data_IF_682167789789
#
_entry.id   IF_682167789789
#
_cell.length_a   1.000
_cell.length_b   1.000
_cell.length_c   1.000
_cell.angle_alpha   90.00
_cell.angle_beta   90.00
_cell.angle_gamma   90.00
#
_symmetry.space_group_name_H-M   'P 1'
#
loop_
_entity.id
_entity.type
_entity.pdbx_description
1 polymer ?
#
# COMPACT_ATOMS: atom_id res chain seq x y z
N UNK A 1 -22.48 8.82 29.93
CA UNK A 1 -22.17 10.29 29.61
C UNK A 1 -21.66 10.24 28.97
N UNK A 2 -22.06 10.74 27.50
CA UNK A 2 -21.06 11.53 26.35
C UNK A 2 -21.10 12.97 25.78
N UNK A 3 -20.41 13.55 26.44
CA UNK A 3 -20.49 14.66 25.91
C UNK A 3 -19.89 15.02 24.51
N UNK A 4 -21.00 15.80 23.85
CA UNK A 4 -20.88 15.39 22.61
C UNK A 4 -19.86 16.57 21.87
N UNK A 5 -18.59 16.82 22.34
CA UNK A 5 -17.68 17.44 21.34
C UNK A 5 -17.42 16.78 19.73
N UNK A 6 -18.20 17.10 18.61
CA UNK A 6 -17.61 16.64 17.84
C UNK A 6 -16.11 16.06 17.40
N UNK A 7 -15.68 15.18 16.68
CA UNK A 7 -14.31 14.55 16.57
C UNK A 7 -13.37 16.07 15.77
N UNK A 8 -14.42 16.47 15.36
CA UNK A 8 -13.77 17.63 14.52
C UNK A 8 -13.38 19.13 14.57
N UNK A 9 -14.55 19.05 15.86
CA UNK A 9 -14.62 20.45 16.96
C UNK A 9 -12.78 20.81 17.45
N UNK A 10 -11.97 19.41 17.63
CA UNK A 10 -10.62 19.83 17.94
C UNK A 10 -9.60 20.10 16.26
N UNK A 11 -8.76 20.74 16.43
CA UNK A 11 -8.05 20.86 15.12
C UNK A 11 -6.89 19.73 15.78
N UNK A 12 -6.46 19.59 17.39
CA UNK A 12 -5.73 19.04 17.26
C UNK A 12 -5.87 17.24 16.78
N UNK A 13 -7.25 16.84 16.88
CA UNK A 13 -7.43 15.18 16.69
C UNK A 13 -7.57 15.57 14.98
N UNK A 14 -8.07 16.31 14.30
CA UNK A 14 -7.87 16.37 12.94
C UNK A 14 -6.37 15.90 12.61
N UNK A 15 -5.86 16.81 13.01
CA UNK A 15 -4.15 16.85 12.76
C UNK A 15 -3.45 15.57 12.58
N UNK A 16 -3.76 15.18 13.89
CA UNK A 16 -3.37 13.85 14.29
C UNK A 16 -3.78 12.80 13.48
N UNK A 17 -5.12 12.52 13.39
CA UNK A 17 -5.92 11.89 12.07
C UNK A 17 -5.02 11.92 11.01
N UNK A 18 -5.49 13.15 10.36
CA UNK A 18 -4.55 13.18 9.27
C UNK A 18 -3.55 12.82 9.01
N UNK A 19 -2.10 13.23 10.20
CA UNK A 19 -0.97 12.41 9.96
C UNK A 19 -1.24 10.85 9.84
N UNK A 20 -1.77 10.41 10.49
CA UNK A 20 -2.11 9.08 10.97
C UNK A 20 -2.52 8.40 9.38
N UNK A 21 -3.39 8.78 8.94
CA UNK A 21 -3.65 8.41 7.45
C UNK A 21 -2.65 8.46 6.34
N UNK A 22 -2.05 9.79 6.52
CA UNK A 22 -0.71 10.01 5.90
C UNK A 22 0.40 8.80 5.94
N UNK A 23 0.58 8.25 7.11
CA UNK A 23 1.39 7.05 7.68
C UNK A 23 1.17 5.94 7.07
N UNK A 24 -0.68 5.35 6.97
CA UNK A 24 -1.16 4.38 6.30
C UNK A 24 -1.24 4.40 4.50
N UNK A 25 -1.18 5.62 4.45
CA UNK A 25 -0.83 5.96 3.03
C UNK A 25 0.29 5.21 2.25
N UNK A 26 1.77 5.80 2.71
CA UNK A 26 2.83 5.18 3.05
C UNK A 26 2.95 3.92 2.75
N UNK A 27 2.32 2.84 3.06
CA UNK A 27 1.82 1.78 2.94
C UNK A 27 1.49 1.00 1.50
N UNK A 28 0.92 2.37 1.18
CA UNK A 28 0.18 1.93 -0.51
C UNK A 28 0.74 2.37 -1.18
N UNK A 29 1.75 3.38 -1.57
CA UNK A 29 2.60 3.69 -2.45
C UNK A 29 3.67 2.55 -3.16
N UNK A 30 4.02 1.56 -2.60
CA UNK A 30 4.93 0.70 -3.05
C UNK A 30 4.03 -0.41 -3.22
N UNK A 31 2.85 -0.73 -3.51
CA UNK A 31 2.02 -1.70 -4.07
C UNK A 31 2.55 -2.30 -5.07
N UNK A 32 2.51 -1.19 -6.48
CA UNK A 32 2.52 -2.11 -7.49
C UNK A 32 4.28 -2.58 -7.96
N UNK A 33 4.93 -2.59 -6.54
CA UNK A 33 6.15 -2.90 -7.03
C UNK A 33 6.22 -4.60 -6.75
N UNK A 34 5.36 -4.91 -6.17
CA UNK A 34 5.30 -6.48 -5.58
C UNK A 34 4.06 -6.99 -5.91
N UNK A 35 2.66 -6.04 -5.80
CA UNK A 35 1.49 -6.77 -6.43
C UNK A 35 0.80 -6.27 -8.02
N UNK A 36 0.40 -7.36 -8.96
CA UNK A 36 -0.10 -6.68 -9.69
C UNK A 36 -0.86 -5.57 -9.55
N UNK A 37 -1.26 -4.86 -9.11
CA UNK A 37 -2.51 -3.53 -8.31
C UNK A 37 -2.24 -2.42 -9.10
N UNK A 38 -2.87 -2.49 -10.46
CA UNK A 38 -2.83 -1.32 -11.16
C UNK A 38 -3.67 -0.03 -10.32
N UNK A 39 -4.35 -0.29 -9.36
CA UNK A 39 -5.83 0.68 -9.22
C UNK A 39 -5.14 1.04 -7.57
N UNK A 40 -3.62 1.58 -7.20
CA UNK A 40 -3.35 2.18 -6.01
C UNK A 40 -4.33 3.48 -5.80
N UNK A 41 -4.71 4.11 -6.76
CA UNK A 41 -5.13 5.13 -6.79
C UNK A 41 -6.94 5.29 -6.03
N UNK A 42 -7.13 3.73 -6.00
CA UNK A 42 -9.08 3.32 -5.69
C UNK A 42 -8.52 2.94 -4.13
N UNK A 43 -7.46 2.28 -3.73
CA UNK A 43 -7.27 1.84 -2.88
C UNK A 43 -6.90 3.31 -2.00
N UNK A 44 -6.25 4.15 -2.39
CA UNK A 44 -5.70 5.98 -1.56
C UNK A 44 -7.12 6.17 -0.87
N UNK A 45 -7.92 6.49 -1.92
CA UNK A 45 -9.52 7.12 -2.03
C UNK A 45 -10.30 6.18 -1.05
N UNK A 46 -10.56 5.38 -1.57
CA UNK A 46 -10.99 3.99 0.13
C UNK A 46 -10.29 4.23 1.12
N UNK A 47 -9.11 3.96 1.84
CA UNK A 47 -8.65 4.32 2.96
C UNK A 47 -8.66 5.59 3.38
N UNK A 48 -8.59 6.58 2.57
CA UNK A 48 -8.97 8.09 2.74
C UNK A 48 -10.73 8.05 3.16
N UNK A 49 -11.40 7.32 2.75
CA UNK A 49 -13.06 7.34 3.09
C UNK A 49 -13.45 6.62 4.27
N UNK A 50 -12.43 5.44 4.39
CA UNK A 50 -12.58 4.70 5.47
C UNK A 50 -12.07 5.63 7.03
N UNK A 51 -11.13 5.99 6.71
CA UNK A 51 -10.93 7.46 8.05
C UNK A 51 -11.98 8.50 7.84
N UNK A 52 -12.62 8.72 7.32
CA UNK A 52 -13.35 10.28 7.73
C UNK A 52 -14.47 9.32 8.15
N UNK A 53 -15.07 8.27 7.82
CA UNK A 53 -15.95 7.34 8.29
C UNK A 53 -15.92 6.59 9.83
N UNK A 54 -14.35 6.95 9.91
CA UNK A 54 -14.17 6.26 11.41
C UNK A 54 -13.83 7.35 12.31
N UNK A 55 -13.86 8.65 11.83
CA UNK A 55 -13.46 9.62 12.39
C UNK A 55 -14.74 10.49 12.81
N UNK A 56 -15.90 9.98 11.92
CA UNK A 56 -17.83 10.39 12.35
C UNK A 56 -17.68 9.55 13.52
N UNK A 57 -18.69 10.40 14.23
CA UNK A 57 -19.27 9.12 15.97
C UNK A 57 -20.61 9.07 15.61
N UNK A 58 -20.39 7.29 14.70
CA UNK A 58 -21.77 6.90 14.53
C UNK A 58 -22.13 5.84 15.04
N UNK A 59 -23.56 5.10 15.19
CA UNK A 59 -23.38 3.84 15.99
C UNK A 59 -22.66 2.62 14.87
N UNK A 60 -22.28 1.76 15.48
CA UNK A 60 -21.42 0.63 14.86
C UNK A 60 -21.64 -0.15 13.72
N UNK A 61 -23.44 -0.33 13.78
CA UNK A 61 -24.10 -0.81 12.24
C UNK A 61 -24.24 0.25 11.59
N UNK A 62 -24.25 1.46 11.37
CA UNK A 62 -24.19 2.58 10.37
C UNK A 62 -22.19 2.54 9.93
N UNK A 63 -21.85 2.43 10.59
CA UNK A 63 -20.32 2.41 10.49
C UNK A 63 -19.62 1.59 9.19
N UNK A 64 -20.20 -0.02 9.80
CA UNK A 64 -20.09 -1.05 9.09
C UNK A 64 -20.97 -1.22 7.60
N UNK A 65 -22.47 -0.54 8.27
CA UNK A 65 -22.59 -0.50 6.31
C UNK A 65 -22.31 0.53 4.96
N UNK A 66 -21.58 1.89 5.78
CA UNK A 66 -20.55 2.66 4.98
C UNK A 66 -19.50 1.76 4.50
N UNK A 67 -18.84 1.02 5.71
CA UNK A 67 -17.38 0.05 5.30
C UNK A 67 -17.27 -0.54 4.11
N UNK A 68 -18.86 -1.20 4.45
CA UNK A 68 -19.44 -2.51 3.73
C UNK A 68 -19.47 -1.95 2.30
N UNK A 69 -20.48 -0.82 1.91
CA UNK A 69 -20.71 -0.03 0.67
C UNK A 69 -19.25 0.52 0.23
N UNK A 70 -18.65 1.12 1.28
CA UNK A 70 -17.08 1.75 0.45
C UNK A 70 -16.69 0.25 -0.49
N UNK A 71 -16.47 -0.67 0.25
CA UNK A 71 -15.75 -2.11 -0.24
C UNK A 71 -16.48 -2.78 -1.38
N UNK A 72 -17.68 -2.77 -1.56
CA UNK A 72 -18.43 -3.27 -2.41
C UNK A 72 -18.93 -2.57 -3.56
N UNK A 73 -18.96 -1.09 -3.15
CA UNK A 73 -18.28 0.04 -4.46
C UNK A 73 -17.17 -0.76 -5.40
N UNK A 74 -15.97 0.01 -4.19
CA UNK A 74 -14.74 -0.52 -5.26
C UNK A 74 -14.05 -1.47 -5.14
N UNK A 75 -14.78 -2.51 -4.92
CA UNK A 75 -15.02 -3.62 -5.82
C UNK A 75 -15.65 -3.74 -7.28
N UNK A 76 -16.77 -2.78 -7.69
CA UNK A 76 -17.91 -2.83 -8.74
C UNK A 76 -16.22 -1.74 -9.68
N UNK A 77 -16.47 -1.24 -9.53
CA UNK A 77 -15.27 -0.02 -10.10
C UNK A 77 -14.09 -0.80 -10.32
N UNK A 78 -13.94 -1.60 -9.77
CA UNK A 78 -12.29 -2.54 -10.12
C UNK A 78 -12.60 -4.17 -11.05
N UNK A 79 -13.91 -4.59 -10.64
CA UNK A 79 -13.79 -6.06 -11.11
C UNK A 79 -15.10 -6.11 -12.29
N UNK A 80 -16.31 -5.31 -12.32
CA UNK A 80 -17.18 -5.49 -12.72
C UNK A 80 -18.16 -4.73 -13.19
N UNK A 81 -18.32 -5.09 -14.88
CA UNK A 81 -19.08 -4.01 -15.90
C UNK A 81 -20.77 -4.41 -15.38
N UNK A 82 -21.48 -5.06 -14.82
CA UNK A 82 -22.83 -4.75 -14.44
C UNK A 82 -23.36 -4.03 -14.15
N UNK A 83 -24.64 -4.02 -13.83
CA UNK A 83 -25.36 -2.91 -12.85
C UNK A 83 -24.66 -3.05 -11.32
N UNK A 84 -24.66 -1.52 -10.93
CA UNK A 84 -23.83 -2.05 -9.57
C UNK A 84 -25.52 -2.40 -8.23
N UNK A 85 -24.86 -3.48 -7.64
CA UNK A 85 -26.44 -4.71 -7.30
C UNK A 85 -27.62 -4.75 -7.93
N UNK A 86 -26.94 -5.16 -9.32
CA UNK A 86 -28.09 -5.96 -9.22
C UNK A 86 -28.01 -7.20 -8.97
N UNK A 87 -29.26 -8.21 -9.86
CA UNK A 87 -29.00 -9.73 -9.00
C UNK A 87 -28.07 -10.18 -9.35
N UNK A 88 -27.56 -10.65 -11.21
CA UNK A 88 -26.31 -10.88 -11.48
C UNK A 88 -25.07 -10.33 -10.93
N UNK A 89 -25.21 -9.13 -10.66
CA UNK A 89 -23.77 -8.48 -9.56
C UNK A 89 -23.46 -9.89 -8.47
N UNK A 90 -25.01 -9.90 -7.52
CA UNK A 90 -24.73 -10.60 -6.63
C UNK A 90 -24.62 -12.11 -6.84
N UNK A 91 -24.98 -12.77 -7.92
CA UNK A 91 -24.85 -14.37 -7.98
C UNK A 91 -23.11 -14.25 -8.20
N UNK A 92 -22.25 -13.33 -9.31
CA UNK A 92 -21.06 -13.65 -9.71
C UNK A 92 -20.24 -13.36 -8.54
N UNK A 93 -20.49 -12.07 -7.53
CA UNK A 93 -20.01 -11.71 -6.74
C UNK A 93 -19.79 -12.61 -5.45
N UNK A 94 -21.15 -13.55 -5.24
CA UNK A 94 -21.07 -14.42 -4.03
C UNK A 94 -20.72 -15.86 -4.34
N UNK A 95 -20.93 -16.18 -5.73
CA UNK A 95 -20.26 -17.55 -6.18
C UNK A 95 -18.68 -17.66 -6.32
N UNK A 96 -18.06 -16.82 -6.72
CA UNK A 96 -16.56 -16.59 -6.96
C UNK A 96 -16.30 -16.44 -5.74
N UNK A 97 -16.87 -15.61 -4.61
CA UNK A 97 -16.00 -15.37 -3.10
C UNK A 97 -16.26 -16.61 -2.53
N UNK A 98 -17.22 -17.68 -3.07
CA UNK A 98 -17.60 -18.66 -1.94
C UNK A 98 -16.51 -19.61 -2.44
N UNK A 99 -16.36 -19.97 -3.67
CA UNK A 99 -15.11 -20.91 -4.40
C UNK A 99 -14.67 -20.30 -3.71
N UNK A 100 -13.38 -19.59 -3.86
CA UNK A 100 -11.65 -18.64 -3.61
C UNK A 100 -11.99 -18.96 -1.74
N UNK A 101 -13.23 -18.91 -0.95
CA UNK A 101 -13.03 -18.88 0.22
C UNK A 101 -12.46 -20.31 0.81
N UNK A 102 -12.90 -21.30 -0.06
CA UNK A 102 -12.69 -22.65 -0.16
C UNK A 102 -11.41 -23.38 -0.26
N UNK A 103 -10.73 -22.37 -1.16
CA UNK A 103 -9.16 -22.67 -1.23
C UNK A 103 -8.59 -21.92 -0.60
N UNK A 104 -8.87 -21.50 0.33
CA UNK A 104 -8.21 -20.80 1.64
C UNK A 104 -7.87 -21.80 2.65
N UNK A 105 -8.93 -22.24 2.99
CA UNK A 105 -9.45 -24.04 4.09
C UNK A 105 -8.19 -24.54 3.26
N UNK A 106 -8.03 -24.99 2.07
CA UNK A 106 -7.24 -26.21 1.60
C UNK A 106 -5.77 -25.74 1.71
N UNK A 107 -5.70 -24.23 1.93
CA UNK A 107 -4.08 -23.62 1.87
C UNK A 107 -3.43 -23.35 0.48
N UNK A 108 -4.35 -23.21 -0.23
CA UNK A 108 -3.81 -23.10 -1.83
C UNK A 108 -3.86 -21.74 -2.20
N UNK A 109 -3.02 -20.74 -1.85
CA UNK A 109 -3.41 -19.17 -1.66
C UNK A 109 -2.69 -18.75 -2.85
N UNK A 110 -2.56 -19.77 -4.08
CA UNK A 110 -1.54 -19.66 -5.04
C UNK A 110 -2.70 -19.33 -6.28
N UNK A 111 -3.43 -20.09 -6.03
CA UNK A 111 -4.27 -20.39 -7.05
C UNK A 111 -5.74 -19.14 -6.69
N UNK A 112 -5.40 -18.49 -6.05
CA UNK A 112 -6.16 -17.37 -5.56
C UNK A 112 -6.99 -16.39 -6.72
N UNK A 113 -7.91 -16.02 -7.22
CA UNK A 113 -8.31 -15.23 -8.01
C UNK A 113 -7.83 -13.67 -7.81
N UNK A 114 -7.43 -12.64 -7.95
CA UNK A 114 -6.83 -11.08 -8.25
C UNK A 114 -8.27 -10.57 -7.60
N UNK A 115 -9.85 -11.09 -7.93
CA UNK A 115 -10.30 -10.37 -7.29
C UNK A 115 -10.64 -10.69 -6.02
N UNK A 116 -10.59 -11.84 -5.23
CA UNK A 116 -10.28 -12.02 -4.61
C UNK A 116 -9.08 -11.66 -3.44
N UNK A 117 -8.22 -11.88 -3.69
CA UNK A 117 -7.06 -11.11 -3.32
C UNK A 117 -7.18 -9.52 -2.84
N UNK A 118 -7.83 -8.69 -3.78
CA UNK A 118 -8.38 -7.31 -3.73
C UNK A 118 -9.14 -7.41 -2.79
N UNK A 119 -10.30 -8.27 -2.77
CA UNK A 119 -11.53 -8.16 -1.74
C UNK A 119 -10.70 -8.05 -0.05
N UNK A 120 -10.13 -9.32 -0.37
CA UNK A 120 -9.42 -9.82 1.47
C UNK A 120 -8.19 -8.14 1.53
N UNK A 121 -7.59 -7.56 0.74
CA UNK A 121 -6.21 -6.56 1.21
C UNK A 121 -7.46 -5.03 1.17
N UNK A 122 -8.95 -4.88 0.50
CA UNK A 122 -9.69 -4.03 0.79
C UNK A 122 -10.13 -3.96 2.47
N UNK A 123 -10.58 -5.41 2.73
CA UNK A 123 -11.06 -5.83 4.44
C UNK A 123 -9.87 -5.85 5.02
N UNK A 124 -8.58 -6.28 4.77
CA UNK A 124 -6.97 -5.67 5.50
C UNK A 124 -7.11 -4.36 6.19
N UNK A 125 -7.02 -3.35 4.60
CA UNK A 125 -6.87 -1.63 5.00
C UNK A 125 -8.20 -1.36 5.81
N UNK A 126 -9.57 -1.71 5.60
CA UNK A 126 -10.55 -1.24 6.37
C UNK A 126 -10.09 -1.62 8.27
N UNK A 127 -9.91 -2.94 8.74
CA UNK A 127 -9.25 -3.06 9.49
C UNK A 127 -8.32 -2.13 10.09
N UNK A 128 -6.74 -2.18 9.49
CA UNK A 128 -6.08 -1.11 9.72
C UNK A 128 -6.17 -0.01 9.95
N UNK A 129 -7.11 0.72 9.04
CA UNK A 129 -7.60 2.16 8.80
C UNK A 129 -8.37 2.02 10.62
N UNK A 130 -9.68 1.13 10.98
CA UNK A 130 -9.75 0.92 12.27
C UNK A 130 -8.83 0.78 13.14
N UNK A 131 -7.68 0.01 13.41
CA UNK A 131 -7.19 -0.42 14.15
C UNK A 131 -6.01 1.09 14.20
N UNK A 132 -5.75 1.99 13.51
CA UNK A 132 -5.11 3.15 13.88
C UNK A 132 -5.45 3.98 13.77
N UNK A 133 -6.63 4.44 13.77
CA UNK A 133 -7.44 5.20 14.13
C UNK A 133 -7.84 5.24 16.01
N UNK A 134 -8.17 3.70 16.41
CA UNK A 134 -8.19 3.50 17.80
C UNK A 134 -6.97 3.64 18.61
N UNK A 135 -5.87 2.92 18.15
CA UNK A 135 -4.64 3.39 18.90
C UNK A 135 -4.06 4.50 19.26
N UNK A 136 -4.24 5.42 17.62
CA UNK A 136 -3.52 6.86 18.08
C UNK A 136 -4.60 8.01 18.51
N UNK A 137 -5.88 7.39 18.03
CA UNK A 137 -7.05 9.10 19.20
C UNK A 137 -6.98 8.23 20.24
N UNK A 138 -7.64 7.12 20.75
CA UNK A 138 -7.78 6.84 21.89
C UNK A 138 -6.48 6.65 22.88
N UNK A 139 -6.12 5.43 22.43
CA UNK A 139 -5.02 5.13 23.19
C UNK A 139 -4.05 6.17 23.14
N UNK A 140 -3.61 6.97 22.05
CA UNK A 140 -2.86 7.94 22.14
C UNK A 140 -0.99 7.47 21.94
N UNK A 141 -1.11 6.01 21.21
CA UNK A 141 0.23 4.98 20.72
C UNK A 141 0.56 4.84 19.80
N UNK A 142 1.19 5.15 19.23
CA UNK A 142 1.61 4.75 17.51
C UNK A 142 2.82 4.07 17.19
N UNK A 143 3.80 4.12 18.63
CA UNK A 143 5.13 3.32 18.12
C UNK A 143 5.00 1.94 17.30
N UNK A 144 4.00 1.30 17.40
CA UNK A 144 3.89 -0.54 16.90
C UNK A 144 3.73 0.34 15.69
N UNK A 145 2.58 1.04 14.94
CA UNK A 145 2.40 1.67 13.51
C UNK A 145 3.57 1.83 12.76
N UNK A 146 4.44 2.99 13.52
CA UNK A 146 5.51 3.49 13.15
C UNK A 146 6.44 2.60 13.12
N UNK A 147 7.14 1.61 13.91
CA UNK A 147 7.47 0.61 13.84
C UNK A 147 7.13 -0.29 12.75
N UNK A 148 6.47 -0.67 12.17
CA UNK A 148 5.62 -1.78 11.27
C UNK A 148 6.06 -0.92 10.22
N UNK A 149 5.59 -0.02 9.47
CA UNK A 149 5.49 0.49 8.88
C UNK A 149 7.57 0.93 8.08
N UNK A 150 8.07 1.33 8.85
CA UNK A 150 9.88 1.30 9.05
C UNK A 150 10.06 -0.33 8.30
N UNK A 151 10.06 -1.38 9.08
CA UNK A 151 10.26 -2.68 8.85
C UNK A 151 9.42 -2.94 7.68
N UNK A 152 7.83 -2.53 7.38
CA UNK A 152 7.48 -2.85 5.98
C UNK A 152 8.57 -2.13 4.67
N UNK A 153 8.65 -0.60 5.15
CA UNK A 153 9.45 -0.21 3.66
C UNK A 153 10.74 -0.71 3.56
N UNK A 154 11.55 -1.42 4.84
CA UNK A 154 12.92 -1.80 4.58
C UNK A 154 12.79 -3.48 4.34
N UNK A 155 11.63 -4.14 4.59
CA UNK A 155 11.55 -5.11 3.73
C UNK A 155 11.35 -5.03 1.98
N UNK A 156 10.66 -4.40 1.90
CA UNK A 156 10.77 -3.95 0.26
C UNK A 156 11.97 -3.65 -0.14
N UNK A 157 12.51 -2.40 0.06
CA UNK A 157 13.64 -1.73 -0.10
C UNK A 157 15.35 -3.07 -0.07
N UNK A 158 14.75 -4.21 0.87
CA UNK A 158 15.98 -5.37 0.76
C UNK A 158 15.38 -6.32 -0.45
N UNK A 159 14.17 -6.34 -0.59
CA UNK A 159 13.82 -7.93 -1.10
C UNK A 159 12.80 -7.45 -2.18
N UNK A 160 12.83 -6.59 -2.89
CA UNK A 160 12.09 -5.84 -4.03
C UNK A 160 13.09 -4.95 -5.02
N UNK A 161 12.68 -4.34 -6.16
CA UNK A 161 13.53 -2.88 -6.61
C UNK A 161 12.94 -2.07 -6.67
N UNK A 162 12.14 -1.85 -5.56
CA UNK A 162 11.70 -0.59 -5.04
C UNK A 162 12.75 0.43 -4.11
N UNK A 163 13.10 1.40 -4.35
CA UNK A 163 13.79 2.60 -3.86
C UNK A 163 12.92 2.63 -2.73
N UNK A 164 13.45 2.98 -1.33
CA UNK A 164 12.96 3.04 -0.38
C UNK A 164 13.54 4.23 0.36
N UNK A 165 14.41 4.66 0.15
CA UNK A 165 15.17 5.75 0.13
C UNK A 165 14.45 7.04 0.72
N UNK A 166 13.74 7.50 -0.27
CA UNK A 166 12.57 8.89 0.20
C UNK A 166 11.55 8.25 1.00
N UNK A 167 10.80 6.94 0.76
CA UNK A 167 9.69 6.57 1.73
C UNK A 167 10.09 6.49 3.04
N UNK A 168 11.96 6.03 3.77
CA UNK A 168 12.06 6.19 4.79
C UNK A 168 12.07 7.37 5.27
N UNK A 169 12.19 8.10 4.54
CA UNK A 169 12.51 9.68 5.04
C UNK A 169 11.16 10.28 5.43
N UNK A 170 10.48 10.47 3.96
CA UNK A 170 9.03 10.86 4.34
C UNK A 170 8.38 10.03 6.14
N UNK A 171 8.54 8.63 6.49
CA UNK A 171 7.98 7.81 7.54
C UNK A 171 8.66 8.26 8.43
N UNK A 172 9.93 8.69 8.68
CA UNK A 172 10.75 9.15 9.82
C UNK A 172 9.89 10.64 10.28
N UNK A 173 9.92 11.42 9.34
CA UNK A 173 9.67 12.86 9.57
C UNK A 173 7.63 13.01 9.94
N UNK A 174 7.19 12.21 9.21
CA UNK A 174 6.06 11.59 9.70
C UNK A 174 6.02 11.29 10.87
N UNK A 175 6.46 10.53 11.59
CA UNK A 175 6.95 9.29 12.72
C UNK A 175 6.78 10.43 13.77
N UNK A 176 8.47 11.16 13.94
CA UNK A 176 8.99 12.20 14.74
C UNK A 176 7.79 13.31 14.55
N UNK A 177 6.59 13.63 14.16
CA UNK A 177 6.01 15.05 13.98
C UNK A 177 4.81 14.65 14.96
N UNK A 178 4.21 13.07 14.45
CA UNK A 178 3.28 12.14 14.98
C UNK A 178 3.39 11.87 16.70
N UNK A 179 4.89 11.23 17.00
CA UNK A 179 5.22 11.15 18.36
C UNK A 179 4.83 12.85 18.75
N UNK A 180 5.56 13.59 18.74
CA UNK A 180 5.85 14.64 19.19
C UNK A 180 4.75 15.46 19.38
N UNK A 181 3.61 15.59 18.43
CA UNK A 181 1.88 15.73 18.81
C UNK A 181 1.42 14.72 20.20
N UNK A 182 1.41 13.64 19.62
CA UNK A 182 0.96 12.92 20.69
C UNK A 182 1.16 12.73 21.80
N UNK A 183 3.03 13.08 22.22
CA UNK A 183 3.34 13.52 23.68
C UNK A 183 2.57 14.96 24.18
N UNK A 184 2.57 16.15 23.49
CA UNK A 184 1.72 16.83 23.71
C UNK A 184 0.15 16.37 24.16
N UNK A 185 -0.22 15.58 23.38
CA UNK A 185 -2.00 15.55 23.57
C UNK A 185 -1.94 14.51 24.93
N UNK A 186 -0.90 13.97 25.20
CA UNK A 186 -0.89 13.00 26.83
C UNK A 186 -0.61 14.41 27.32
N UNK A 187 0.13 15.57 27.57
CA UNK A 187 0.72 16.38 28.63
C UNK A 187 -0.73 17.12 28.82
N UNK A 188 -1.83 17.16 27.64
CA UNK A 188 -2.66 18.09 27.76
C UNK A 188 -4.17 17.06 28.94
N UNK A 189 -3.98 16.13 28.81
CA UNK A 189 -4.64 15.37 29.75
C UNK A 189 -4.56 15.33 31.79
N UNK A 190 -3.21 15.82 31.50
CA UNK A 190 -2.06 16.01 32.51
C UNK A 190 -2.59 17.43 33.03
N UNK A 191 -2.41 18.28 31.81
CA UNK A 191 -1.85 19.89 32.48
C UNK A 191 -3.27 20.64 31.94
N UNK A 192 -4.16 21.32 32.63
CA UNK A 192 -5.16 21.84 32.96
C UNK A 192 -5.10 22.81 32.01
N UNK A 193 -3.93 23.75 31.70
CA UNK A 193 -3.78 25.17 31.00
C UNK A 193 -3.02 24.75 29.31
N UNK A 194 -3.54 23.95 28.87
CA UNK A 194 -2.57 23.82 27.71
C UNK A 194 -3.23 24.68 26.14
N UNK A 195 -3.15 26.13 26.24
CA UNK A 195 -3.73 26.44 25.24
C UNK A 195 -3.78 27.00 23.57
N UNK A 196 -4.10 27.07 23.06
CA UNK A 196 -4.11 26.72 21.17
C UNK A 196 -2.32 26.98 21.12
N UNK A 197 -2.44 28.56 21.91
CA UNK A 197 -0.87 29.10 21.53
C UNK A 197 0.25 28.05 21.89
N UNK A 198 -0.07 27.58 22.61
CA UNK A 198 1.39 26.14 23.12
C UNK A 198 1.33 25.18 22.13
N UNK A 199 0.14 24.98 21.49
CA UNK A 199 0.48 23.74 20.54
C UNK A 199 1.16 24.81 19.05
N UNK A 200 0.47 25.51 18.63
CA UNK A 200 1.42 26.11 17.67
C UNK A 200 2.75 26.71 17.64
N UNK A 201 3.15 26.83 19.62
CA UNK A 201 4.38 26.62 19.86
C UNK A 201 5.39 25.65 19.52
N UNK A 202 4.27 24.45 20.07
CA UNK A 202 5.10 23.22 20.19
C UNK A 202 5.15 22.86 18.53
N UNK A 203 4.17 22.62 17.63
CA UNK A 203 3.83 22.57 16.20
C UNK A 203 5.61 23.09 15.58
N UNK A 204 6.03 24.35 15.75
CA UNK A 204 7.05 24.99 15.06
C UNK A 204 8.26 24.80 15.83
N UNK A 205 8.64 24.50 17.09
CA UNK A 205 9.43 23.64 17.75
C UNK A 205 9.39 22.53 16.74
N UNK A 206 8.62 21.51 16.96
CA UNK A 206 8.90 20.13 16.14
C UNK A 206 9.09 20.29 14.77
N UNK A 207 8.74 21.21 14.07
CA UNK A 207 8.95 21.36 12.77
C UNK A 207 10.31 21.82 12.27
N UNK A 208 11.00 22.67 13.67
CA UNK A 208 11.91 23.36 12.99
C UNK A 208 12.79 21.97 13.77
N UNK A 209 13.16 21.22 14.91
CA UNK A 209 14.00 20.10 14.96
C UNK A 209 14.11 18.93 14.00
N UNK A 210 12.98 18.48 13.60
CA UNK A 210 12.45 17.71 12.43
C UNK A 210 13.32 18.48 11.10
N UNK A 211 13.08 19.81 10.70
CA UNK A 211 13.76 20.11 9.23
C UNK A 211 15.41 20.10 9.78
N UNK A 212 15.87 20.61 11.24
CA UNK A 212 17.10 20.61 10.98
C UNK A 212 17.97 19.13 11.01
N UNK A 213 17.18 18.20 11.35
CA UNK A 213 17.44 16.65 11.60
C UNK A 213 17.56 16.09 10.17
N UNK A 214 16.30 16.64 9.42
CA UNK A 214 16.34 15.73 8.23
C UNK A 214 17.64 16.63 6.81
N UNK A 215 17.59 17.87 7.45
CA UNK A 215 18.89 18.69 6.62
C UNK A 215 20.32 17.78 6.67
N UNK A 216 20.72 17.89 8.31
CA UNK A 216 21.63 17.03 8.49
C UNK A 216 21.94 15.64 8.45
N UNK A 217 20.22 14.88 8.50
CA UNK A 217 20.43 13.47 7.41
C UNK A 217 20.82 13.48 6.42
N UNK A 218 19.93 14.31 5.09
CA UNK A 218 20.61 14.37 3.66
C UNK A 218 21.97 15.09 3.60
N UNK A 219 22.19 15.99 4.41
CA UNK A 219 23.94 16.40 3.94
C UNK A 219 24.99 15.28 4.63
N UNK A 220 24.79 14.65 5.78
CA UNK A 220 25.55 13.76 5.97
C UNK A 220 26.49 12.88 4.87
N UNK A 221 28.02 12.83 4.93
CA UNK A 221 28.18 11.73 4.31
C UNK A 221 27.36 10.23 4.59
N UNK A 222 27.18 9.69 3.55
CA UNK A 222 26.48 7.88 3.25
C UNK A 222 27.92 6.98 3.05
N UNK A 223 28.50 6.82 4.59
CA UNK A 223 29.65 6.08 4.92
C UNK A 223 29.23 4.30 4.00
N UNK A 224 30.08 3.96 3.32
CA UNK A 224 30.02 2.60 2.77
C UNK A 224 29.88 1.83 3.04
N UNK A 225 28.61 0.63 3.04
CA UNK A 225 28.29 -0.37 4.19
C UNK A 225 29.86 -1.00 4.72
N UNK A 226 29.84 -0.81 5.83
CA UNK A 226 31.32 -1.26 6.86
C UNK A 226 30.58 -3.15 6.98
N UNK A 227 30.20 -3.36 6.90
CA UNK A 227 29.90 -4.93 6.91
C UNK A 227 29.39 -5.50 5.24
N UNK A 228 29.91 -6.45 5.27
CA UNK A 228 29.19 -7.73 3.71
C UNK A 228 27.62 -7.62 3.75
N UNK A 229 26.66 -7.42 2.70
CA UNK A 229 25.76 -7.20 2.76
C UNK A 229 25.40 -8.76 2.98
N UNK A 230 24.38 -9.00 3.97
CA UNK A 230 24.04 -10.59 4.42
C UNK A 230 22.54 -10.99 3.37
N UNK A 231 22.02 -9.84 2.79
CA UNK A 231 21.23 -10.30 1.82
C UNK A 231 21.16 -11.09 0.57
N UNK A 232 21.92 -11.18 -0.37
CA UNK A 232 23.04 -11.79 -0.83
C UNK A 232 23.01 -13.66 -0.41
N UNK A 233 23.48 -13.62 0.90
CA UNK A 233 23.29 -14.96 1.62
C UNK A 233 21.93 -15.74 2.08
N UNK A 234 21.19 -14.54 2.36
CA UNK A 234 19.49 -15.60 2.24
C UNK A 234 19.06 -15.37 1.69
N UNK A 235 19.04 -14.82 0.29
CA UNK A 235 18.93 -15.39 -1.29
C UNK A 235 19.33 -16.41 -1.76
N UNK A 236 20.47 -16.42 -1.61
CA UNK A 236 21.53 -17.62 -2.15
C UNK A 236 20.61 -18.97 -1.07
N UNK A 237 20.51 -18.97 -0.13
CA UNK A 237 19.72 -19.75 0.74
C UNK A 237 18.20 -20.58 1.01
N UNK A 238 17.75 -19.22 0.35
CA UNK A 238 16.01 -19.42 -0.30
C UNK A 238 15.82 -19.51 -1.56
N UNK A 239 16.83 -19.98 -2.25
CA UNK A 239 16.57 -20.69 -4.10
C UNK A 239 16.58 -19.13 -4.52
N UNK A 240 17.11 -17.98 -4.41
CA UNK A 240 17.08 -16.80 -5.21
C UNK A 240 18.40 -16.65 -5.53
N UNK A 241 18.92 -16.97 -6.78
CA UNK A 241 20.22 -17.37 -7.64
C UNK A 241 21.07 -16.52 -6.98
N UNK A 242 22.74 -16.70 -7.05
CA UNK A 242 23.50 -16.27 -6.14
C UNK A 242 24.17 -14.90 -7.82
N UNK A 243 23.08 -14.34 -8.34
CA UNK A 243 24.27 -13.27 -8.50
C UNK A 243 22.85 -11.67 -9.18
N UNK A 244 23.28 -11.16 -8.34
CA UNK A 244 22.75 -9.67 -8.77
C UNK A 244 23.87 -9.20 -9.23
N UNK A 245 24.53 -9.52 -10.39
CA UNK A 245 25.05 -8.81 -11.03
C UNK A 245 23.99 -7.62 -11.99
N UNK A 246 24.71 -6.05 -12.02
CA UNK A 246 23.78 -5.65 -12.34
C UNK A 246 22.94 -4.74 -13.98
N UNK A 247 23.48 -6.11 -14.35
CA UNK A 247 22.89 -6.37 -15.87
C UNK A 247 21.45 -6.67 -15.77
N UNK A 248 20.49 -6.06 -16.70
CA UNK A 248 19.09 -6.71 -16.66
C UNK A 248 19.42 -8.11 -17.46
N UNK A 249 19.31 -9.13 -16.50
CA UNK A 249 18.60 -10.56 -17.25
C UNK A 249 17.26 -11.04 -17.49
N UNK A 250 17.19 -10.40 -18.56
CA UNK A 250 15.52 -10.96 -19.49
C UNK A 250 15.98 -11.78 -20.21
N UNK A 251 14.77 -12.67 -20.00
CA UNK A 251 14.74 -13.81 -20.39
C UNK A 251 14.14 -13.67 -21.99
N UNK A 252 15.23 -14.04 -22.77
CA UNK A 252 15.11 -13.99 -24.04
C UNK A 252 16.36 -14.70 -25.02
N UNK A 253 16.35 -14.82 -26.09
CA UNK A 253 17.46 -15.09 -27.15
C UNK A 253 18.12 -14.21 -27.45
N UNK A 254 19.43 -14.50 -26.53
CA UNK A 254 20.90 -13.82 -27.00
C UNK A 254 21.73 -15.02 -27.34
N UNK A 255 22.79 -14.13 -27.80
CA UNK A 255 23.60 -15.54 -28.71
C UNK A 255 24.74 -15.77 -27.75
N UNK A 256 24.43 -15.50 -26.37
CA UNK A 256 25.58 -15.97 -25.73
C UNK A 256 25.34 -16.68 -24.58
N UNK A 257 25.28 -18.18 -24.62
CA UNK A 257 24.92 -19.03 -23.58
C UNK A 257 25.26 -19.89 -22.56
N UNK A 258 26.63 -19.22 -22.08
CA UNK A 258 27.97 -19.02 -21.33
C UNK A 258 27.34 -19.20 -19.76
N UNK A 259 26.36 -18.90 -19.38
CA UNK A 259 26.00 -18.12 -18.10
C UNK A 259 24.41 -19.08 -18.00
N UNK A 260 23.65 -20.11 -17.94
CA UNK A 260 22.76 -20.24 -18.06
C UNK A 260 22.34 -20.55 -15.86
N UNK A 261 21.61 -19.48 -15.69
CA UNK A 261 21.49 -19.86 -13.91
C UNK A 261 21.43 -18.54 -13.36
N UNK A 262 20.02 -18.24 -12.46
CA UNK A 262 20.02 -17.65 -12.00
C UNK A 262 18.15 -17.31 -11.97
N UNK A 263 17.30 -16.32 -10.98
CA UNK A 263 16.37 -15.84 -11.33
C UNK A 263 15.74 -14.72 -12.12
N UNK A 264 15.01 -14.91 -13.14
CA UNK A 264 14.92 -14.65 -14.67
C UNK A 264 14.11 -13.40 -14.56
N UNK A 265 13.77 -12.12 -15.32
CA UNK A 265 12.51 -11.40 -15.01
C UNK A 265 11.82 -11.83 -16.46
N UNK A 266 10.79 -12.44 -16.84
CA UNK A 266 9.94 -12.75 -17.88
C UNK A 266 10.29 -11.40 -19.09
N UNK A 267 10.49 -11.36 -20.47
CA UNK A 267 10.32 -10.56 -21.27
C UNK A 267 9.22 -11.23 -21.82
N UNK A 268 8.23 -9.86 -21.75
CA UNK A 268 7.04 -9.76 -22.51
C UNK A 268 7.09 -8.95 -24.04
N UNK A 269 8.64 -9.16 -24.33
CA UNK A 269 8.38 -8.67 -25.70
C UNK A 269 7.87 -9.49 -26.54
N UNK A 270 6.99 -9.22 -27.99
CA UNK A 270 6.74 -10.01 -29.08
C UNK A 270 7.91 -10.31 -29.98
N UNK A 271 8.07 -11.22 -30.01
CA UNK A 271 8.88 -11.61 -31.27
C UNK A 271 8.45 -12.44 -32.61
N UNK A 272 7.13 -12.65 -32.57
CA UNK A 272 6.21 -12.12 -33.78
C UNK A 272 5.16 -11.28 -34.04
N UNK A 273 5.27 -10.63 -35.23
CA UNK A 273 3.40 -9.88 -35.38
C UNK A 273 3.30 -10.90 -36.55
N UNK A 274 2.14 -11.75 -36.64
CA UNK A 274 1.61 -12.38 -37.67
C UNK A 274 0.53 -11.36 -38.01
N UNK A 275 0.63 -11.40 -39.24
CA UNK A 275 -0.56 -10.75 -40.11
C UNK A 275 -1.48 -12.20 -41.15
N UNK A 276 -3.10 -11.62 -40.94
CA UNK A 276 -3.69 -12.09 -41.00
C UNK A 276 -4.73 -11.86 -42.18
N UNK A 277 -3.97 -11.92 -43.64
CA UNK A 277 -4.89 -11.62 -44.69
C UNK A 277 -6.27 -12.57 -44.72
N UNK A 278 -7.00 -11.36 -44.00
CA UNK A 278 -8.71 -11.88 -44.90
C UNK A 278 -9.19 -12.12 -45.91
N UNK A 279 -9.11 -13.20 -46.58
CA UNK A 279 -9.77 -13.53 -47.72
C UNK A 279 -10.97 -13.10 -47.92
N UNK A 280 -11.99 -12.04 -47.73
CA UNK A 280 -12.81 -12.05 -47.85
C UNK A 280 -13.15 -11.56 -49.26
N UNK A 281 -13.92 -11.66 -49.81
CA UNK A 281 -14.64 -11.10 -51.27
C UNK A 281 -14.93 -9.96 -51.30
N UNK A 282 -14.22 -8.99 -51.77
CA UNK A 282 -14.71 -7.68 -52.01
C UNK A 282 -13.68 -6.48 -51.04
N UNK A 283 -13.28 -5.83 -51.78
CA UNK A 283 -13.12 -4.55 -51.38
C UNK A 283 -12.37 -3.71 -49.93
N UNK A 284 -10.97 -3.94 -49.14
CA UNK A 284 -10.34 -3.41 -48.47
C UNK A 284 -10.85 -3.68 -47.25
N UNK A 285 -9.88 -4.41 -46.57
CA UNK A 285 -9.95 -4.60 -44.93
C UNK A 285 -8.63 -4.00 -44.18
N UNK A 286 -8.24 -3.00 -42.91
CA UNK A 286 -7.27 -2.98 -42.43
C UNK A 286 -6.28 -4.27 -42.55
N UNK A 287 -5.16 -4.18 -42.18
CA UNK A 287 -4.16 -5.64 -41.39
C UNK A 287 -4.54 -5.37 -39.90
N UNK A 288 -4.54 -6.42 -39.32
CA UNK A 288 -4.94 -6.44 -38.19
C UNK A 288 -3.46 -7.11 -37.46
N UNK A 289 -2.40 -6.65 -37.07
CA UNK A 289 -1.42 -6.72 -36.53
C UNK A 289 -1.93 -8.10 -34.74
N UNK A 290 -1.38 -9.37 -34.66
CA UNK A 290 -1.64 -9.52 -33.45
C UNK A 290 -0.40 -10.01 -32.55
N UNK A 291 -0.32 -9.62 -31.53
CA UNK A 291 1.25 -10.06 -31.01
C UNK A 291 1.27 -11.29 -30.33
N UNK A 292 2.04 -12.29 -30.91
CA UNK A 292 1.83 -13.74 -30.04
C UNK A 292 2.87 -13.83 -28.67
N UNK A 293 2.50 -13.98 -27.86
CA UNK A 293 3.62 -14.17 -26.64
C UNK A 293 3.49 -15.60 -26.49
N UNK A 294 4.44 -15.56 -25.82
CA UNK A 294 5.09 -17.48 -25.72
C UNK A 294 5.09 -17.25 -24.42
N UNK A 295 4.57 -18.08 -23.60
CA UNK A 295 4.16 -18.87 -22.93
C UNK A 295 5.09 -19.68 -21.94
#
# INVERSE_FOLDING_TARGET
MRSGTSFFQNPQHVFLYLLTYILLAEWLFPLPYFTDTGYVHVFLLLTAFLFVVNAISMHFILRLLFVTAAILYSMHTIFFQDVFLGISWWQTFLSMTFEQTLLIFTGDLYALNEMYRSFLFMILLALMSFLTFYWVVYVRRMMFFFICSVIYVAVLDTFTLYDGAWAMLRLFIIGFVLVAHLKMSRLSLTYMNISMRHWWRWSIVTLLVVSIATTAAVSAPKLTPQWPNPVPFIQAAGGFGTEYDTGNRRIGYGDHDDRLGGGFEMDDTPVMYASVDNLGIGGVSPSMCIPVMVG
#
